data_IF_026162148989
#
_entry.id   IF_026162148989
#
_cell.length_a   1.000
_cell.length_b   1.000
_cell.length_c   1.000
_cell.angle_alpha   90.00
_cell.angle_beta   90.00
_cell.angle_gamma   90.00
#
_symmetry.space_group_name_H-M   'P 1'
#
loop_
_entity.id
_entity.type
_entity.pdbx_description
1 polymer ?
#
# COMPACT_ATOMS: atom_id res chain seq x y z
N UNK A 1 33.15 18.50 8.25
CA UNK A 1 31.99 17.44 8.85
C UNK A 1 31.15 17.13 9.49
N UNK A 2 29.97 16.97 8.17
CA UNK A 2 28.73 17.12 9.23
C UNK A 2 27.94 16.23 8.73
N UNK A 3 28.19 15.01 9.56
CA UNK A 3 27.47 13.27 9.22
C UNK A 3 25.68 13.75 8.77
N UNK A 4 25.60 13.93 7.62
CA UNK A 4 23.70 13.93 7.68
C UNK A 4 23.46 12.11 7.01
N UNK A 5 23.21 11.97 8.28
CA UNK A 5 22.17 11.04 8.54
C UNK A 5 21.07 10.54 7.64
N UNK A 6 21.21 10.57 5.99
CA UNK A 6 20.18 9.83 5.48
C UNK A 6 19.56 9.18 6.17
N UNK A 7 18.00 8.86 6.57
CA UNK A 7 17.85 7.87 6.60
C UNK A 7 17.44 7.43 5.48
N UNK A 8 18.33 6.67 4.87
CA UNK A 8 17.71 5.66 3.01
C UNK A 8 16.72 4.63 3.12
N UNK A 9 15.76 4.97 2.66
CA UNK A 9 14.30 4.67 2.73
C UNK A 9 14.90 2.96 1.81
N UNK A 10 15.63 2.21 2.35
CA UNK A 10 16.16 0.95 1.18
C UNK A 10 15.22 -0.05 2.18
N UNK A 11 14.14 -0.70 1.61
CA UNK A 11 13.48 -2.22 1.15
C UNK A 11 14.69 -3.07 1.27
N UNK A 12 15.10 -3.57 2.21
CA UNK A 12 16.00 -4.79 2.22
C UNK A 12 15.48 -5.71 1.91
N UNK A 13 15.46 -5.56 0.22
CA UNK A 13 15.48 -6.92 -0.18
C UNK A 13 17.01 -7.71 -0.21
N UNK A 14 17.15 -9.17 -0.39
CA UNK A 14 18.01 -9.86 0.61
C UNK A 14 19.54 -9.35 -0.45
N UNK A 15 19.97 -8.44 -0.17
CA UNK A 15 21.12 -7.74 -0.95
C UNK A 15 22.16 -8.86 -1.28
N UNK A 16 22.67 -9.43 -0.42
CA UNK A 16 23.86 -11.03 -0.88
C UNK A 16 23.16 -11.68 -1.99
N UNK A 17 21.69 -11.69 -2.02
CA UNK A 17 21.28 -12.98 -3.18
C UNK A 17 21.05 -11.65 -4.65
N UNK A 18 20.41 -10.77 -4.36
CA UNK A 18 20.91 -9.56 -5.41
C UNK A 18 22.24 -9.63 -6.06
N UNK A 19 22.84 -9.01 -5.10
CA UNK A 19 24.69 -8.96 -5.64
C UNK A 19 25.22 -10.25 -6.04
N UNK A 20 24.49 -11.56 -5.09
CA UNK A 20 25.10 -12.80 -6.39
C UNK A 20 24.54 -13.01 -7.45
N UNK A 21 23.36 -12.91 -7.59
CA UNK A 21 22.95 -12.71 -8.97
C UNK A 21 22.82 -11.65 -9.82
N UNK A 22 23.53 -10.30 -9.49
CA UNK A 22 24.41 -9.86 -10.34
C UNK A 22 25.94 -9.93 -10.52
N UNK A 23 26.61 -10.24 -9.90
CA UNK A 23 28.06 -11.45 -10.00
C UNK A 23 28.22 -12.07 -10.88
N UNK A 24 26.93 -13.08 -10.93
CA UNK A 24 26.52 -13.95 -12.28
C UNK A 24 27.05 -13.78 -13.58
N UNK A 25 26.00 -12.58 -13.74
CA UNK A 25 25.76 -12.07 -14.58
C UNK A 25 26.73 -11.17 -14.80
N UNK A 26 27.14 -9.85 -14.27
CA UNK A 26 28.15 -8.86 -14.72
C UNK A 26 28.14 -7.78 -13.38
N UNK A 27 29.12 -7.81 -12.56
CA UNK A 27 30.07 -6.77 -11.97
C UNK A 27 31.34 -7.23 -11.01
N UNK A 28 32.26 -6.83 -12.08
CA UNK A 28 33.46 -7.04 -11.45
C UNK A 28 33.48 -5.54 -10.52
N UNK A 29 33.17 -5.17 -9.55
CA UNK A 29 33.52 -3.89 -8.82
C UNK A 29 32.59 -2.86 -8.82
N UNK A 30 31.28 -3.01 -8.41
CA UNK A 30 30.12 -2.40 -7.71
C UNK A 30 30.50 -1.92 -6.47
N UNK A 31 31.05 -0.54 -6.33
CA UNK A 31 31.22 0.06 -4.88
C UNK A 31 29.42 0.46 -4.14
N UNK A 32 29.27 0.44 -2.80
CA UNK A 32 28.06 1.36 -2.63
C UNK A 32 26.64 1.53 -3.18
N UNK A 33 25.90 0.71 -4.09
CA UNK A 33 24.97 0.86 -4.59
C UNK A 33 23.62 0.71 -4.09
N UNK A 34 22.49 1.23 -4.20
CA UNK A 34 21.36 1.06 -3.56
C UNK A 34 20.07 0.89 -4.66
N UNK A 35 19.24 -0.20 -3.81
CA UNK A 35 18.40 -0.75 -4.98
C UNK A 35 17.04 -0.49 -4.53
N UNK A 36 16.18 0.35 -5.91
CA UNK A 36 14.78 0.82 -5.65
C UNK A 36 13.81 0.16 -6.24
N UNK A 37 12.34 -0.38 -6.15
CA UNK A 37 11.44 -0.99 -7.04
C UNK A 37 10.04 -0.04 -6.78
N UNK A 38 9.24 0.06 -8.24
CA UNK A 38 8.24 0.59 -8.90
C UNK A 38 7.36 -0.21 -10.21
N UNK A 39 6.04 -0.15 -10.00
CA UNK A 39 5.64 0.06 -11.41
C UNK A 39 4.53 -1.14 -11.77
N UNK A 40 4.42 -1.74 -11.05
CA UNK A 40 3.40 -3.47 -11.78
C UNK A 40 2.73 -3.49 -10.22
N UNK A 41 1.85 -4.14 -10.05
CA UNK A 41 1.01 -4.78 -8.53
C UNK A 41 2.32 -6.06 -8.42
N UNK A 42 2.73 -6.40 -8.89
CA UNK A 42 3.77 -8.06 -8.78
C UNK A 42 5.55 -7.54 -9.35
N UNK A 43 5.64 -6.86 -9.90
CA UNK A 43 7.07 -6.25 -9.99
C UNK A 43 7.83 -5.17 -9.27
N UNK A 44 9.04 -5.91 -8.91
CA UNK A 44 9.94 -4.81 -8.07
C UNK A 44 11.15 -4.52 -9.57
N UNK A 45 11.18 -3.34 -9.42
CA UNK A 45 12.36 -2.79 -10.24
C UNK A 45 13.77 -2.63 -9.31
N UNK A 46 14.97 -2.94 -9.69
CA UNK A 46 16.35 -2.68 -9.51
C UNK A 46 16.80 -1.66 -9.90
N UNK A 47 17.26 -0.81 -9.20
CA UNK A 47 18.42 0.34 -9.95
C UNK A 47 19.37 0.03 -9.46
N UNK A 48 20.71 0.22 -10.06
CA UNK A 48 22.32 0.10 -10.03
C UNK A 48 22.70 1.76 -10.15
N UNK A 49 23.75 2.21 -9.22
CA UNK A 49 24.02 3.44 -9.63
C UNK A 49 26.29 3.18 -9.59
N UNK A 50 26.74 4.06 -10.64
CA UNK A 50 27.86 4.12 -10.04
C UNK A 50 28.34 5.65 -9.50
N UNK A 51 27.45 6.52 -9.77
CA UNK A 51 28.02 8.03 -8.81
C UNK A 51 26.73 8.72 -8.81
N UNK A 52 25.41 8.18 -8.62
CA UNK A 52 24.47 9.10 -7.62
C UNK A 52 23.46 9.76 -8.67
N UNK A 53 24.08 10.06 -10.00
CA UNK A 53 23.38 11.12 -11.20
C UNK A 53 21.88 10.53 -12.12
N UNK A 54 22.23 9.14 -12.33
CA UNK A 54 21.49 8.24 -13.10
C UNK A 54 21.30 6.85 -13.00
N UNK A 55 20.53 5.96 -13.00
CA UNK A 55 20.68 4.83 -13.00
C UNK A 55 21.51 4.31 -14.30
N UNK A 56 22.56 3.10 -14.01
CA UNK A 56 23.18 2.88 -14.81
C UNK A 56 22.68 1.59 -15.64
N UNK A 57 21.60 0.99 -14.90
CA UNK A 57 20.50 -0.46 -15.56
C UNK A 57 19.73 -0.56 -14.95
N UNK A 58 18.81 -1.04 -15.33
CA UNK A 58 17.32 -1.09 -14.41
C UNK A 58 16.96 -2.51 -14.87
N UNK A 59 16.83 -3.68 -13.70
CA UNK A 59 16.54 -5.01 -13.76
C UNK A 59 15.12 -5.37 -13.35
N UNK A 60 13.80 -5.73 -14.36
CA UNK A 60 13.20 -5.70 -13.51
C UNK A 60 12.98 -7.25 -13.13
N UNK A 61 12.77 -7.25 -12.04
CA UNK A 61 12.58 -8.58 -11.40
C UNK A 61 11.18 -9.01 -10.87
N UNK A 62 10.92 -9.74 -10.94
CA UNK A 62 9.64 -10.71 -10.56
C UNK A 62 10.01 -11.74 -8.95
N UNK A 63 9.60 -11.87 -8.12
CA UNK A 63 10.01 -13.00 -7.51
C UNK A 63 9.25 -14.37 -7.64
N UNK A 64 10.30 -15.16 -8.43
CA UNK A 64 9.90 -16.30 -9.16
C UNK A 64 9.31 -17.22 -7.96
N UNK A 65 8.30 -18.34 -9.21
CA UNK A 65 8.00 -19.51 -8.57
C UNK A 65 8.64 -20.84 -7.78
N UNK A 66 10.44 -20.60 -7.95
CA UNK A 66 11.52 -21.35 -7.76
C UNK A 66 11.56 -21.12 -5.73
N UNK A 67 10.92 -20.38 -5.04
CA UNK A 67 10.86 -20.83 -4.20
C UNK A 67 11.31 -19.38 -3.06
N UNK A 68 11.15 -19.13 -1.60
CA UNK A 68 11.41 -17.76 -1.01
C UNK A 68 13.27 -17.63 -1.29
N UNK A 69 12.87 -16.43 -1.69
CA UNK A 69 14.25 -15.63 -2.16
C UNK A 69 14.74 -15.75 -3.71
N UNK A 70 14.22 -16.20 -4.23
CA UNK A 70 14.28 -16.13 -5.66
C UNK A 70 14.13 -15.16 -6.42
N UNK A 71 14.46 -14.47 -6.99
CA UNK A 71 14.42 -13.28 -7.91
C UNK A 71 14.51 -13.53 -9.37
N UNK A 72 13.39 -13.85 -10.42
CA UNK A 72 13.79 -13.58 -11.50
C UNK A 72 14.12 -12.23 -12.56
N UNK A 73 15.19 -12.15 -13.02
CA UNK A 73 15.38 -11.03 -13.89
C UNK A 73 14.65 -11.27 -14.98
N UNK A 74 13.31 -10.26 -15.41
CA UNK A 74 12.54 -10.78 -16.82
C UNK A 74 13.52 -10.10 -17.56
N UNK A 75 13.79 -8.91 -17.16
CA UNK A 75 14.32 -8.07 -18.59
C UNK A 75 15.26 -7.09 -17.75
N UNK A 76 16.58 -7.38 -17.84
CA UNK A 76 17.59 -6.20 -18.04
C UNK A 76 17.51 -4.71 -19.22
N UNK A 77 17.63 -3.69 -18.75
CA UNK A 77 17.05 -2.66 -19.38
C UNK A 77 18.89 -1.85 -19.18
N UNK A 78 19.16 -1.31 -20.22
CA UNK A 78 20.22 -0.06 -20.27
C UNK A 78 19.52 1.14 -19.40
N UNK A 79 20.33 1.72 -18.83
CA UNK A 79 19.95 3.63 -18.26
C UNK A 79 18.83 4.06 -19.31
N UNK A 80 18.89 3.88 -20.37
CA UNK A 80 18.04 4.58 -21.58
C UNK A 80 16.97 4.19 -21.57
N UNK A 81 16.57 3.30 -20.94
CA UNK A 81 15.23 2.97 -21.52
C UNK A 81 14.37 3.44 -20.87
N UNK A 82 13.95 4.73 -20.98
CA UNK A 82 12.63 6.12 -20.64
C UNK A 82 11.70 5.56 -20.43
N UNK A 83 11.14 4.32 -20.73
CA UNK A 83 9.62 3.81 -20.71
C UNK A 83 9.70 3.39 -19.79
N UNK A 84 10.76 2.85 -19.00
CA UNK A 84 10.99 2.10 -17.30
C UNK A 84 10.84 2.83 -15.83
N UNK A 85 12.02 4.12 -16.78
CA UNK A 85 12.13 5.23 -15.51
C UNK A 85 10.32 6.02 -15.46
N UNK A 86 9.97 5.73 -16.82
CA UNK A 86 7.88 6.03 -17.04
C UNK A 86 7.52 5.61 -16.19
N UNK A 87 7.51 3.99 -16.21
CA UNK A 87 6.49 3.47 -15.04
C UNK A 87 6.78 3.41 -13.74
N UNK A 88 8.42 3.42 -13.87
CA UNK A 88 8.57 4.15 -12.41
C UNK A 88 8.59 4.72 -11.48
N UNK A 89 7.97 6.13 -12.08
CA UNK A 89 7.86 7.43 -11.86
C UNK A 89 9.54 8.10 -11.49
N UNK A 90 10.55 7.56 -11.42
CA UNK A 90 11.62 8.10 -11.27
C UNK A 90 12.10 9.53 -12.21
N UNK A 91 12.41 10.07 -11.26
CA UNK A 91 12.86 11.74 -11.63
C UNK A 91 11.42 12.51 -12.00
N UNK A 92 9.92 12.23 -11.94
CA UNK A 92 9.11 12.53 -12.32
C UNK A 92 8.50 13.64 -12.09
N UNK A 93 8.29 14.72 -12.49
CA UNK A 93 7.87 15.86 -11.86
C UNK A 93 5.99 15.31 -11.34
N UNK A 94 5.64 14.60 -12.80
CA UNK A 94 4.20 14.46 -12.49
C UNK A 94 3.89 12.72 -13.24
N UNK A 95 2.82 12.16 -12.40
CA UNK A 95 2.72 10.70 -13.10
C UNK A 95 1.06 11.04 -13.14
N UNK A 96 0.48 10.76 -14.64
CA UNK A 96 -0.82 10.30 -14.41
C UNK A 96 -1.47 8.96 -14.76
N UNK A 97 -2.73 9.02 -15.36
CA UNK A 97 -3.28 7.60 -15.47
C UNK A 97 -2.97 7.66 -16.95
N UNK A 98 -2.39 8.90 -17.78
CA UNK A 98 -2.50 7.98 -19.25
C UNK A 98 -0.74 9.08 -19.47
N UNK A 99 0.29 9.75 -18.93
CA UNK A 99 1.59 9.89 -19.65
C UNK A 99 2.21 10.35 -17.99
N UNK A 100 3.39 10.42 -17.88
CA UNK A 100 4.23 10.56 -16.70
C UNK A 100 4.86 11.74 -17.51
N UNK A 101 5.28 12.82 -16.65
CA UNK A 101 6.46 13.90 -17.29
C UNK A 101 7.28 14.17 -16.22
N UNK A 102 8.50 14.52 -16.95
CA UNK A 102 9.65 14.77 -16.21
C UNK A 102 10.06 15.94 -15.79
N UNK A 103 10.28 16.95 -15.35
CA UNK A 103 11.36 18.11 -14.55
C UNK A 103 11.74 19.41 -16.08
N UNK A 104 12.22 18.61 -16.73
CA UNK A 104 12.61 18.90 -18.20
C UNK A 104 11.26 19.18 -19.19
N UNK A 105 10.02 19.07 -18.69
CA UNK A 105 9.02 19.08 -19.57
C UNK A 105 8.60 17.73 -20.52
N UNK A 106 9.30 16.95 -20.63
CA UNK A 106 9.43 15.41 -21.34
C UNK A 106 8.31 14.65 -21.11
N UNK A 107 7.65 14.09 -21.95
CA UNK A 107 6.61 13.53 -21.33
C UNK A 107 6.32 11.84 -22.17
N UNK A 108 6.06 10.94 -21.37
CA UNK A 108 5.74 9.84 -21.97
C UNK A 108 4.73 9.02 -21.66
N UNK A 109 4.10 8.58 -22.76
CA UNK A 109 2.53 7.76 -22.48
C UNK A 109 2.90 6.42 -21.78
N UNK A 110 1.78 6.48 -20.71
CA UNK A 110 1.61 5.02 -20.59
C UNK A 110 0.83 4.12 -21.06
N UNK A 111 1.31 2.87 -20.72
CA UNK A 111 0.45 1.66 -21.22
C UNK A 111 -0.71 1.72 -20.79
N UNK A 112 -2.22 1.75 -22.25
CA UNK A 112 -3.20 1.70 -21.74
C UNK A 112 -3.41 0.17 -20.70
N UNK A 113 -4.30 0.60 -19.96
CA UNK A 113 -4.92 -0.61 -18.94
C UNK A 113 -6.00 -1.22 -19.47
N UNK A 114 -6.14 -1.99 -20.02
CA UNK A 114 -6.99 -2.99 -20.96
C UNK A 114 -7.54 -4.00 -19.50
N UNK A 115 -8.19 -4.82 -19.40
CA UNK A 115 -9.24 -5.49 -18.92
C UNK A 115 -10.59 -5.42 -17.77
N UNK A 116 -10.50 -6.14 -16.91
CA UNK A 116 -12.30 -6.05 -16.30
C UNK A 116 -11.54 -4.63 -15.49
N UNK A 117 -12.97 -4.53 -14.68
CA UNK A 117 -13.07 -3.38 -13.62
C UNK A 117 -12.01 -3.49 -12.70
N UNK A 118 -11.71 -4.47 -12.44
CA UNK A 118 -10.64 -4.80 -11.14
C UNK A 118 -9.39 -4.50 -12.02
N UNK A 119 -9.11 -5.49 -13.16
CA UNK A 119 -8.11 -4.96 -13.32
C UNK A 119 -7.14 -3.17 -13.71
N UNK A 120 -8.07 -2.96 -14.20
CA UNK A 120 -8.30 -1.84 -14.36
C UNK A 120 -8.25 -0.59 -13.14
N UNK A 121 -8.16 -0.95 -12.50
CA UNK A 121 -8.66 -0.68 -11.02
C UNK A 121 -6.81 -0.82 -10.34
N UNK A 122 -6.72 -1.98 -10.26
CA UNK A 122 -5.54 -1.99 -9.48
C UNK A 122 -4.43 -1.26 -10.16
N UNK A 123 -4.28 -1.57 -11.74
CA UNK A 123 -3.01 -0.87 -12.25
C UNK A 123 -3.08 0.69 -11.99
N UNK A 124 -4.07 1.68 -12.11
CA UNK A 124 -4.57 3.01 -11.67
C UNK A 124 -4.27 3.15 -10.27
N UNK A 125 -4.30 2.14 -9.03
CA UNK A 125 -3.93 2.41 -7.84
C UNK A 125 -2.33 2.05 -7.90
N UNK A 126 -2.06 0.85 -8.15
CA UNK A 126 -0.61 1.46 -8.38
C UNK A 126 -0.09 2.45 -8.67
N UNK A 127 0.00 3.11 -9.68
CA UNK A 127 -0.26 4.60 -10.36
C UNK A 127 -0.31 5.35 -9.02
N UNK A 128 -1.83 5.62 -8.35
CA UNK A 128 -2.06 6.26 -7.45
C UNK A 128 -1.24 6.49 -6.47
N UNK A 129 -1.08 4.76 -5.58
CA UNK A 129 0.25 4.76 -4.59
C UNK A 129 1.57 5.65 -5.15
N UNK A 130 1.55 5.64 -6.21
CA UNK A 130 3.45 6.02 -6.48
C UNK A 130 3.54 7.60 -6.23
N UNK A 131 1.87 7.89 -7.24
CA UNK A 131 2.08 9.34 -7.53
C UNK A 131 2.04 10.35 -6.15
N UNK A 132 0.99 9.79 -5.07
CA UNK A 132 0.87 9.85 -3.96
C UNK A 132 2.43 9.80 -2.87
N UNK A 133 2.86 8.65 -2.62
CA UNK A 133 4.32 8.47 -2.21
C UNK A 133 5.52 10.22 -2.65
N UNK A 134 5.08 10.04 -4.08
CA UNK A 134 6.41 10.93 -4.21
C UNK A 134 5.59 12.96 -4.16
N UNK A 135 4.38 13.03 -4.16
CA UNK A 135 3.45 14.17 -4.01
C UNK A 135 4.09 14.44 -2.24
N UNK A 136 3.70 13.63 -1.12
CA UNK A 136 4.24 13.41 -0.13
C UNK A 136 5.55 13.71 -0.10
N UNK A 137 6.67 13.08 -0.54
CA UNK A 137 7.75 13.63 -0.53
C UNK A 137 8.26 14.55 -0.60
N UNK A 138 7.51 15.17 -1.81
CA UNK A 138 7.64 16.64 -2.45
C UNK A 138 7.43 17.83 -1.24
N UNK A 139 6.49 17.34 -1.07
CA UNK A 139 5.84 18.53 0.48
C UNK A 139 7.49 18.18 1.47
N UNK A 140 7.66 17.08 1.65
CA UNK A 140 8.89 17.36 2.70
C UNK A 140 9.90 17.57 1.96
N UNK A 141 10.47 18.40 1.53
CA UNK A 141 11.96 18.49 0.73
C UNK A 141 12.34 19.50 0.09
N UNK A 142 12.31 20.88 1.34
CA UNK A 142 13.90 21.42 2.02
C UNK A 142 14.46 21.45 2.93
N UNK A 143 15.53 20.50 3.66
CA UNK A 143 16.29 20.77 4.55
C UNK A 143 15.61 21.31 5.86
N UNK A 144 14.47 21.59 6.50
CA UNK A 144 14.00 21.67 7.54
C UNK A 144 12.64 21.34 7.58
N UNK A 145 12.41 20.72 9.46
CA UNK A 145 11.46 20.65 9.89
C UNK A 145 11.04 22.34 10.10
N UNK A 146 10.69 23.01 9.15
CA UNK A 146 10.36 24.60 9.75
C UNK A 146 8.46 24.49 9.79
N UNK A 147 8.36 23.83 10.74
CA UNK A 147 6.83 23.85 11.26
C UNK A 147 6.90 25.36 11.17
N UNK A 148 5.62 25.59 10.47
CA UNK A 148 5.01 27.34 10.15
C UNK A 148 4.66 27.88 11.71
N UNK A 149 4.84 28.94 12.08
CA UNK A 149 4.16 29.45 13.94
C UNK A 149 2.46 28.75 13.62
N UNK A 150 2.21 27.89 13.11
CA UNK A 150 1.12 27.39 12.61
C UNK A 150 1.02 25.86 13.13
N UNK A 151 2.41 25.06 12.80
CA UNK A 151 2.04 23.92 12.67
C UNK A 151 1.85 22.59 12.05
N UNK A 152 1.78 22.99 10.53
CA UNK A 152 1.53 22.46 9.66
C UNK A 152 2.11 21.85 8.10
N UNK A 153 3.01 20.94 8.44
CA UNK A 153 3.80 20.17 7.40
C UNK A 153 2.98 18.74 6.90
N UNK A 154 2.14 18.81 8.16
CA UNK A 154 1.42 17.13 6.91
C UNK A 154 -0.16 17.37 6.15
N UNK A 155 -0.84 18.65 6.70
CA UNK A 155 -2.11 18.57 5.69
C UNK A 155 -1.29 18.76 4.51
N UNK A 156 -0.28 19.33 4.42
CA UNK A 156 -0.18 19.99 2.78
C UNK A 156 0.07 18.62 2.09
N UNK A 157 0.89 17.48 2.75
CA UNK A 157 1.86 16.09 2.18
C UNK A 157 0.47 15.05 1.77
N UNK A 158 -0.68 15.42 2.87
CA UNK A 158 -2.45 14.10 2.94
C UNK A 158 -2.70 15.35 1.84
N UNK A 159 -3.25 16.38 1.65
CA UNK A 159 -3.67 17.11 0.27
C UNK A 159 -3.30 17.15 -0.95
N UNK A 160 -1.78 16.81 -0.52
CA UNK A 160 -1.58 16.60 -2.56
C UNK A 160 -1.12 15.07 -2.94
N UNK A 161 -1.19 14.17 -1.82
CA UNK A 161 -1.51 12.69 -1.55
C UNK A 161 -2.67 12.34 -2.55
N UNK A 162 -3.79 12.95 -1.82
CA UNK A 162 -5.26 12.95 -2.70
C UNK A 162 -5.49 13.59 -3.78
N UNK A 163 -5.25 14.56 -3.70
CA UNK A 163 -4.83 15.51 -5.26
C UNK A 163 -4.25 14.64 -6.27
N UNK A 164 -3.18 14.15 -6.33
CA UNK A 164 -2.55 12.65 -7.21
C UNK A 164 -3.50 11.38 -7.65
N UNK A 165 -3.67 11.11 -6.27
CA UNK A 165 -4.76 9.70 -6.36
C UNK A 165 -5.68 9.88 -6.75
N UNK A 166 -6.49 11.31 -6.51
CA UNK A 166 -8.07 11.23 -7.50
C UNK A 166 -7.83 11.41 -8.64
N UNK A 167 -7.08 12.10 -9.33
CA UNK A 167 -6.35 12.51 -10.71
C UNK A 167 -5.92 11.07 -11.59
N UNK A 168 -5.25 10.50 -11.01
CA UNK A 168 -5.44 9.11 -11.52
C UNK A 168 -6.42 8.12 -11.89
N UNK A 169 -6.91 8.04 -10.26
CA UNK A 169 -8.07 6.89 -9.92
C UNK A 169 -9.69 7.50 -10.71
N UNK A 170 -9.55 8.98 -11.07
CA UNK A 170 -11.09 9.16 -11.62
C UNK A 170 -11.26 8.83 -12.98
N UNK A 171 -9.97 8.30 -13.62
CA UNK A 171 -9.88 7.46 -15.14
C UNK A 171 -10.79 6.22 -15.30
N UNK A 172 -10.62 5.35 -13.78
CA UNK A 172 -11.94 4.45 -13.90
C UNK A 172 -13.01 4.24 -14.19
N UNK A 173 -13.80 5.75 -13.66
CA UNK A 173 -15.45 6.52 -14.04
C UNK A 173 -16.53 5.76 -13.33
N UNK A 174 -15.80 5.73 -12.07
CA UNK A 174 -16.70 5.67 -10.83
C UNK A 174 -16.68 6.25 -10.08
N UNK A 175 -17.64 6.38 -9.02
CA UNK A 175 -17.87 7.19 -8.06
C UNK A 175 -16.55 6.65 -7.00
N UNK A 176 -15.96 7.64 -6.25
CA UNK A 176 -14.56 7.50 -5.40
C UNK A 176 -14.65 8.66 -4.00
N UNK A 177 -14.69 7.66 -3.15
CA UNK A 177 -14.66 8.73 -1.59
C UNK A 177 -13.14 9.07 -1.23
N UNK A 178 -12.79 9.98 -0.57
CA UNK A 178 -11.45 9.90 0.31
C UNK A 178 -12.09 10.64 1.47
N UNK A 179 -10.74 10.10 2.37
CA UNK A 179 -10.27 10.75 4.05
C UNK A 179 -10.68 12.21 3.48
N UNK A 180 -9.86 12.99 2.82
CA UNK A 180 -9.83 14.11 2.43
C UNK A 180 -10.99 14.89 1.92
N UNK A 181 -12.02 14.12 1.00
CA UNK A 181 -12.98 14.67 0.71
C UNK A 181 -14.46 13.78 0.52
N UNK A 182 -15.11 14.44 1.81
CA UNK A 182 -16.66 13.85 2.06
C UNK A 182 -17.70 14.25 1.14
N UNK A 183 -17.35 15.27 0.31
CA UNK A 183 -18.68 15.93 -0.75
C UNK A 183 -19.22 15.66 -1.55
N UNK A 184 -18.90 14.54 -2.10
CA UNK A 184 -18.86 13.53 -3.25
C UNK A 184 -19.90 12.38 -2.95
N UNK A 185 -20.70 12.04 -2.90
CA UNK A 185 -22.25 11.41 -2.69
C UNK A 185 -22.31 9.79 -3.98
N UNK A 186 -22.16 8.85 -2.91
CA UNK A 186 -22.30 7.57 -3.99
C UNK A 186 -24.11 7.64 -4.41
N UNK A 187 -24.57 8.06 -5.34
CA UNK A 187 -25.91 7.60 -5.48
C UNK A 187 -26.49 6.18 -5.63
N UNK A 188 -26.13 5.25 -6.10
CA UNK A 188 -25.74 3.85 -6.53
C UNK A 188 -25.15 2.91 -5.67
N UNK A 189 -24.63 3.03 -4.51
CA UNK A 189 -24.32 1.91 -3.72
C UNK A 189 -23.96 0.61 -4.60
N UNK A 190 -24.95 0.00 -5.04
CA UNK A 190 -24.76 -1.10 -5.51
C UNK A 190 -24.05 -1.23 -6.59
N UNK A 191 -23.92 -0.31 -7.12
CA UNK A 191 -22.96 -0.35 -8.40
C UNK A 191 -21.68 -0.36 -7.56
N UNK A 192 -20.63 -0.25 -8.82
CA UNK A 192 -19.13 -0.32 -8.30
C UNK A 192 -18.75 1.16 -8.36
N UNK A 193 -18.44 1.61 -6.50
CA UNK A 193 -17.61 2.65 -6.01
C UNK A 193 -16.23 2.24 -5.82
N UNK A 194 -15.23 3.44 -5.52
CA UNK A 194 -13.78 3.48 -5.12
C UNK A 194 -13.60 4.47 -3.62
N UNK A 195 -13.26 3.90 -2.25
CA UNK A 195 -12.95 4.42 -1.71
C UNK A 195 -11.04 4.63 -1.73
N UNK A 196 -10.65 5.54 -1.08
CA UNK A 196 -9.45 6.06 -0.89
C UNK A 196 -8.68 6.50 0.18
N UNK A 197 -7.77 6.25 0.86
CA UNK A 197 -7.09 6.62 1.77
C UNK A 197 -5.59 6.63 1.20
N UNK A 198 -5.15 8.37 0.82
CA UNK A 198 -3.68 8.44 0.04
C UNK A 198 -2.98 8.16 1.13
N UNK A 199 -2.80 8.63 2.83
CA UNK A 199 -1.88 8.63 3.98
C UNK A 199 -2.70 7.57 4.95
N UNK A 200 -2.98 6.78 5.24
CA UNK A 200 -3.26 5.48 6.26
C UNK A 200 -1.65 5.62 7.45
N UNK A 201 -2.19 6.27 8.49
CA UNK A 201 -1.36 5.89 9.57
C UNK A 201 -0.47 7.42 9.88
N UNK A 202 -1.11 8.63 9.19
CA UNK A 202 -0.81 10.21 9.01
C UNK A 202 -0.16 10.89 10.23
N UNK A 203 -0.13 10.23 11.58
CA UNK A 203 0.63 10.29 12.74
C UNK A 203 1.85 9.68 13.01
N UNK A 204 1.74 8.23 12.21
CA UNK A 204 3.11 7.54 12.03
C UNK A 204 4.04 8.27 10.63
N UNK A 205 2.99 8.47 9.75
CA UNK A 205 4.24 9.71 8.32
C UNK A 205 4.39 11.04 9.40
N UNK A 206 4.16 11.41 9.84
CA UNK A 206 4.38 12.73 10.89
C UNK A 206 5.58 12.52 11.94
N UNK A 207 5.37 11.25 12.55
CA UNK A 207 6.13 11.12 13.38
C UNK A 207 7.73 10.16 12.78
N UNK A 208 7.74 10.13 11.40
CA UNK A 208 8.95 9.39 10.92
C UNK A 208 8.68 8.25 11.12
N UNK A 209 7.88 7.46 12.08
CA UNK A 209 7.62 6.19 12.69
C UNK A 209 6.76 5.08 11.24
N UNK A 210 7.57 3.98 10.98
CA UNK A 210 6.70 3.34 9.85
C UNK A 210 5.86 2.20 10.72
N UNK A 211 4.53 2.02 10.01
CA UNK A 211 4.66 1.86 8.58
C UNK A 211 3.33 3.27 8.36
N UNK A 212 3.10 3.34 7.62
CA UNK A 212 1.79 4.44 6.76
C UNK A 212 2.36 4.20 5.70
N UNK A 213 0.46 4.21 4.85
CA UNK A 213 0.41 3.49 3.95
C UNK A 213 -0.61 4.46 2.80
N UNK A 214 -0.75 3.69 1.21
CA UNK A 214 -1.68 4.35 0.90
C UNK A 214 -2.96 2.94 0.51
N UNK A 215 -4.07 3.33 0.89
CA UNK A 215 -5.24 2.28 0.63
C UNK A 215 -5.80 2.52 -0.26
N UNK A 216 -6.23 1.66 -1.13
CA UNK A 216 -7.28 1.61 -2.37
C UNK A 216 -8.22 0.77 -2.37
N UNK A 217 -10.06 0.97 -2.05
CA UNK A 217 -10.28 -0.63 -2.20
C UNK A 217 -11.41 0.08 -3.54
N UNK A 218 -12.14 -0.94 -4.34
CA UNK A 218 -13.26 -1.26 -4.89
C UNK A 218 -14.06 -1.64 -4.42
N UNK A 219 -15.58 -1.82 -4.35
CA UNK A 219 -16.55 -2.13 -3.89
C UNK A 219 -17.84 -1.94 -4.51
N UNK A 220 -18.66 -2.87 -4.03
CA UNK A 220 -19.90 -2.86 -5.36
C UNK A 220 -21.07 -3.62 -4.53
N UNK A 221 -21.92 -3.68 -4.20
CA UNK A 221 -23.19 -4.23 -3.60
C UNK A 221 -22.70 -3.64 -1.61
N UNK A 222 -22.01 -3.00 -1.30
CA UNK A 222 -21.00 -3.37 -0.04
C UNK A 222 -20.08 -4.31 0.14
N UNK A 223 -19.62 -4.75 -0.99
CA UNK A 223 -18.72 -6.26 -0.85
C UNK A 223 -17.49 -5.62 -1.52
N UNK A 224 -16.36 -5.57 -0.82
CA UNK A 224 -15.24 -5.63 -1.27
C UNK A 224 -14.83 -6.38 -2.75
N UNK A 225 -14.54 -5.54 -3.54
CA UNK A 225 -14.06 -6.66 -5.11
C UNK A 225 -12.88 -6.77 -5.63
N UNK A 226 -11.98 -5.59 -5.18
CA UNK A 226 -10.49 -5.50 -5.57
C UNK A 226 -10.11 -4.54 -4.66
N UNK A 227 -8.60 -4.57 -3.89
CA UNK A 227 -7.67 -3.79 -2.97
C UNK A 227 -6.71 -3.41 -3.38
N UNK A 228 -5.94 -2.93 -3.31
CA UNK A 228 -4.68 -1.79 -3.16
C UNK A 228 -4.04 -1.56 -2.28
N UNK A 229 -3.15 -1.58 -1.20
CA UNK A 229 -2.51 -1.30 -0.32
C UNK A 229 -1.11 -1.61 -0.64
N UNK A 230 -0.08 -0.10 -0.22
CA UNK A 230 1.50 0.10 -0.60
C UNK A 230 1.75 0.71 0.80
N UNK A 231 2.30 -0.22 1.93
CA UNK A 231 3.22 0.54 2.97
C UNK A 231 4.19 1.66 2.02
N UNK A 232 4.05 3.23 2.52
CA UNK A 232 4.76 3.74 1.77
C UNK A 232 6.18 4.05 2.65
N UNK A 233 6.15 3.12 3.41
CA UNK A 233 7.29 3.52 4.40
C UNK A 233 8.13 2.16 4.21
N UNK A 234 7.39 1.47 3.36
CA UNK A 234 8.58 -0.10 3.43
C UNK A 234 8.47 -0.18 1.41
N UNK A 235 7.73 0.05 0.73
CA UNK A 235 7.26 -0.17 -0.34
C UNK A 235 6.74 -1.74 -0.95
N UNK A 236 6.93 -2.31 0.80
CA UNK A 236 5.47 -3.10 0.69
C UNK A 236 4.38 -3.57 -0.19
N UNK A 237 4.10 -3.95 -0.75
CA UNK A 237 2.60 -3.86 -1.75
C UNK A 237 1.69 -5.15 -1.80
N UNK A 238 0.16 -4.99 -1.23
CA UNK A 238 -0.63 -5.97 -1.30
C UNK A 238 -1.69 -5.65 -2.74
N UNK A 239 -2.15 -6.50 -3.05
CA UNK A 239 -3.19 -6.44 -3.82
C UNK A 239 -4.04 -7.67 -4.00
N UNK A 240 -5.10 -7.95 -4.44
CA UNK A 240 -5.95 -9.14 -4.20
C UNK A 240 -7.24 -8.40 -5.53
N UNK A 241 -7.84 -9.26 -5.90
CA UNK A 241 -9.18 -9.55 -6.95
C UNK A 241 -9.78 -10.49 -6.05
N UNK A 242 -11.03 -10.36 -4.93
CA UNK A 242 -12.08 -11.32 -4.80
C UNK A 242 -12.46 -12.56 -5.95
N UNK A 243 -12.04 -13.66 -5.96
CA UNK A 243 -12.24 -14.67 -6.47
C UNK A 243 -11.01 -15.03 -6.96
N UNK A 244 -10.27 -13.93 -7.45
CA UNK A 244 -8.45 -14.42 -7.63
C UNK A 244 -7.50 -14.49 -7.02
N UNK A 245 -7.16 -14.13 -6.09
CA UNK A 245 -6.71 -14.03 -5.00
C UNK A 245 -5.83 -12.89 -4.49
N UNK A 246 -5.05 -13.35 -3.38
CA UNK A 246 -4.52 -12.10 -3.06
C UNK A 246 -3.15 -12.18 -3.22
N UNK A 247 -2.43 -11.09 -3.53
CA UNK A 247 -0.30 -11.20 -3.48
C UNK A 247 -0.27 -10.07 -2.32
N UNK A 248 1.74 -10.56 -2.15
CA UNK A 248 2.16 -9.55 -1.70
C UNK A 248 3.44 -9.97 -2.41
N UNK A 249 3.76 -8.03 -3.15
CA UNK A 249 4.51 -8.08 -3.96
C UNK A 249 4.86 -8.89 -4.68
N UNK A 250 4.12 -9.48 -5.58
CA UNK A 250 4.27 -10.18 -7.24
C UNK A 250 3.69 -11.90 -6.03
N UNK A 251 3.71 -12.19 -4.81
CA UNK A 251 3.85 -13.88 -4.58
C UNK A 251 2.77 -13.83 -3.97
N UNK A 252 1.94 -15.16 -4.27
CA UNK A 252 0.52 -15.02 -3.80
C UNK A 252 0.65 -15.75 -2.20
N UNK A 253 -0.31 -14.83 -1.96
CA UNK A 253 -0.45 -14.90 0.07
C UNK A 253 -1.66 -15.41 0.22
N UNK A 254 -2.04 -16.02 1.53
CA UNK A 254 -3.42 -16.60 2.36
C UNK A 254 -2.84 -16.03 3.65
N UNK A 255 -4.55 -15.71 4.12
CA UNK A 255 -4.81 -16.19 5.50
C UNK A 255 -4.03 -17.42 6.21
N UNK A 256 -3.88 -17.53 7.56
CA UNK A 256 -3.32 -18.58 8.20
C UNK A 256 -4.03 -17.97 9.75
N UNK A 257 -3.70 -19.35 10.26
CA UNK A 257 -4.28 -19.07 11.84
C UNK A 257 -3.13 -18.66 12.89
N UNK A 258 -2.83 -17.62 13.56
CA UNK A 258 -1.40 -17.75 14.15
C UNK A 258 -1.91 -16.40 15.70
N UNK A 259 -1.38 -16.66 16.55
CA UNK A 259 -1.32 -16.16 17.97
C UNK A 259 -1.24 -14.94 18.23
N UNK A 260 -1.11 -13.80 17.02
CA UNK A 260 -1.13 -12.47 16.79
C UNK A 260 -2.09 -11.74 16.29
N UNK A 261 -2.42 -10.84 17.70
CA UNK A 261 -3.48 -10.44 16.94
C UNK A 261 -3.35 -8.71 16.31
N UNK A 262 -4.06 -8.27 15.49
CA UNK A 262 -3.37 -6.43 15.25
C UNK A 262 -4.75 -6.03 15.93
N UNK A 263 -4.88 -4.47 15.95
CA UNK A 263 -6.39 -4.08 16.94
C UNK A 263 -5.39 -2.78 16.20
N UNK A 264 -6.83 -1.78 16.40
CA UNK A 264 -6.11 -0.26 16.24
C UNK A 264 -6.02 0.36 17.06
N UNK A 265 -5.57 1.45 17.12
CA UNK A 265 -5.18 2.55 18.11
C UNK A 265 -6.43 2.59 19.34
N UNK A 266 -6.01 2.36 20.82
CA UNK A 266 -7.35 2.33 21.71
C UNK A 266 -7.60 3.70 21.56
N UNK A 267 -8.82 4.19 22.52
CA UNK A 267 -9.00 5.44 22.84
C UNK A 267 -8.16 6.18 24.11
N UNK A 268 -7.78 7.33 24.30
CA UNK A 268 -7.18 7.74 25.24
C UNK A 268 -7.65 7.05 26.79
N UNK A 269 -6.58 6.73 27.31
CA UNK A 269 -6.84 5.72 28.95
C UNK A 269 -7.63 4.36 28.60
N UNK A 270 -7.01 3.87 27.51
CA UNK A 270 -8.60 2.66 27.24
C UNK A 270 -6.92 1.71 27.38
N UNK A 271 -7.58 0.41 27.40
CA UNK A 271 -6.67 -0.57 27.85
C UNK A 271 -6.82 -1.56 26.77
N UNK A 272 -5.47 -2.32 26.24
CA UNK A 272 -6.09 -3.24 25.64
C UNK A 272 -5.58 -4.80 25.79
N UNK A 273 -6.76 -5.31 25.76
CA UNK A 273 -6.53 -6.74 26.12
C UNK A 273 -6.31 -7.77 24.91
N UNK A 274 -5.65 -8.75 25.42
CA UNK A 274 -5.21 -10.07 24.77
C UNK A 274 -6.35 -11.10 24.78
N UNK A 275 -7.24 -11.27 24.03
CA UNK A 275 -8.06 -12.36 24.31
C UNK A 275 -7.80 -13.43 24.36
N UNK A 276 -8.13 -14.80 24.52
CA UNK A 276 -8.09 -16.38 24.81
C UNK A 276 -7.75 -16.68 22.85
N UNK A 277 -6.60 -17.30 23.30
CA UNK A 277 -6.14 -17.93 21.94
C UNK A 277 -4.91 -17.00 21.13
N UNK A 278 -4.56 -15.76 21.81
CA UNK A 278 -3.99 -14.99 21.30
C UNK A 278 -2.94 -14.90 22.37
N UNK A 279 -1.42 -14.56 22.10
CA UNK A 279 -0.45 -14.27 22.86
C UNK A 279 0.47 -13.05 22.50
N UNK A 280 0.20 -12.39 21.47
CA UNK A 280 0.89 -11.15 20.96
C UNK A 280 -0.31 -10.27 20.63
N UNK A 281 -0.32 -9.19 20.99
CA UNK A 281 -0.75 -7.59 19.97
C UNK A 281 0.01 -6.57 19.50
N UNK A 282 -0.30 -6.72 18.65
CA UNK A 282 0.24 -5.46 18.02
C UNK A 282 -0.80 -4.27 17.27
N UNK A 283 -0.20 -3.05 17.81
CA UNK A 283 -0.85 -1.41 17.21
C UNK A 283 0.27 -0.82 16.42
N UNK A 284 0.19 -0.92 14.77
CA UNK A 284 1.59 -0.18 14.38
C UNK A 284 0.91 0.93 14.10
N UNK A 285 -0.68 1.46 14.30
CA UNK A 285 -1.20 3.15 14.01
C UNK A 285 -1.15 3.19 12.55
N UNK A 286 -0.95 2.22 11.61
CA UNK A 286 -1.33 1.83 10.19
C UNK A 286 -2.42 0.89 9.96
N UNK A 287 -4.09 1.19 9.87
CA UNK A 287 -5.11 -0.60 9.93
C UNK A 287 -4.36 -0.48 8.73
N UNK A 288 -4.42 -0.09 7.58
CA UNK A 288 -4.39 -0.95 5.73
C UNK A 288 -3.35 -1.72 6.45
N UNK A 289 -2.43 -1.36 7.18
CA UNK A 289 -1.00 -2.07 7.01
C UNK A 289 -1.36 -3.72 8.08
N UNK A 290 -2.03 -2.97 8.78
CA UNK A 290 -2.83 -4.21 10.11
C UNK A 290 -3.58 -5.51 9.40
N UNK A 291 -4.39 -4.97 8.69
CA UNK A 291 -5.17 -6.31 8.15
C UNK A 291 -4.51 -7.18 6.86
N UNK A 292 -3.67 -6.23 5.97
CA UNK A 292 -2.54 -6.82 4.96
C UNK A 292 -1.76 -7.85 5.87
N UNK A 293 -1.49 -7.68 7.27
CA UNK A 293 -0.79 -8.24 8.19
C UNK A 293 -1.47 -9.53 8.26
N UNK A 294 -2.91 -9.75 7.92
CA UNK A 294 -3.76 -10.79 8.87
C UNK A 294 -3.92 -11.41 7.07
N UNK A 295 -4.30 -10.67 6.33
CA UNK A 295 -4.29 -10.97 4.95
C UNK A 295 -2.64 -11.95 4.51
N UNK A 296 -1.64 -11.40 4.69
CA UNK A 296 -0.60 -12.29 3.83
C UNK A 296 -0.23 -13.33 5.11
N UNK A 297 -0.85 -13.39 6.19
CA UNK A 297 -0.59 -14.88 7.45
C UNK A 297 0.06 -14.52 8.55
N UNK A 298 0.92 -13.16 8.35
CA UNK A 298 1.67 -12.61 9.13
C UNK A 298 1.18 -12.61 10.66
N UNK A 299 -0.41 -11.90 11.01
CA UNK A 299 -1.04 -11.96 12.02
C UNK A 299 -2.21 -12.83 11.55
N UNK A 300 -2.57 -13.65 13.17
CA UNK A 300 -4.02 -14.80 12.89
C UNK A 300 -5.31 -14.30 12.80
N UNK A 301 -5.59 -12.44 13.18
CA UNK A 301 -6.60 -11.79 13.25
C UNK A 301 -6.43 -10.20 13.64
N UNK A 302 -7.35 -9.55 13.42
CA UNK A 302 -7.87 -8.88 14.01
C UNK A 302 -9.22 -8.17 14.60
N UNK A 303 -9.77 -7.08 15.56
CA UNK A 303 -10.35 -7.33 16.41
C UNK A 303 -10.55 -5.94 16.65
N UNK A 304 -11.81 -4.93 16.10
CA UNK A 304 -11.90 -3.65 16.87
C UNK A 304 -13.20 -3.31 17.17
N UNK A 305 -14.12 -4.45 18.26
CA UNK A 305 -15.11 -4.87 19.44
C UNK A 305 -15.26 -4.03 20.23
N UNK A 306 -14.04 -3.55 21.01
CA UNK A 306 -13.97 -2.74 22.05
C UNK A 306 -13.28 -1.54 21.89
N UNK A 307 -13.21 -1.23 20.96
CA UNK A 307 -12.81 0.24 20.33
C UNK A 307 -13.94 1.09 19.38
N UNK A 308 -13.38 2.65 19.28
CA UNK A 308 -14.06 3.40 18.61
C UNK A 308 -14.94 2.77 17.25
N UNK A 309 -14.05 1.86 16.58
CA UNK A 309 -14.11 1.91 14.69
C UNK A 309 -13.31 2.50 14.39
N UNK A 310 -13.43 1.82 13.28
CA UNK A 310 -12.36 2.60 11.90
C UNK A 310 -13.44 3.26 10.75
N UNK A 311 -12.70 3.82 9.83
CA UNK A 311 -13.53 4.61 8.90
C UNK A 311 -13.80 3.53 7.65
N UNK A 312 -14.77 3.33 6.51
CA UNK A 312 -14.65 2.78 5.57
C UNK A 312 -13.41 2.83 4.52
N UNK A 313 -12.69 4.10 4.55
CA UNK A 313 -11.21 4.45 3.65
C UNK A 313 -10.32 4.23 4.60
N UNK A 314 -10.08 3.82 5.46
CA UNK A 314 -9.15 2.76 6.68
C UNK A 314 -9.08 1.40 6.28
N UNK A 315 -10.18 0.59 5.77
CA UNK A 315 -10.01 -0.61 5.68
C UNK A 315 -10.29 -0.95 4.65
N UNK A 316 -11.03 -0.26 3.38
CA UNK A 316 -11.80 -1.02 2.25
C UNK A 316 -10.77 -1.92 1.48
N UNK A 317 -9.88 -0.61 1.01
CA UNK A 317 -8.63 -1.63 0.10
C UNK A 317 -7.96 -2.78 1.00
N UNK A 318 -7.61 -2.88 1.93
CA UNK A 318 -6.99 -4.08 2.81
C UNK A 318 -8.42 -5.31 3.38
N UNK A 319 -9.42 -4.58 3.22
CA UNK A 319 -10.50 -5.84 3.41
C UNK A 319 -10.79 -6.78 2.33
N UNK A 320 -10.84 -5.94 1.07
CA UNK A 320 -10.74 -6.61 0.30
C UNK A 320 -9.12 -7.28 -0.22
N UNK A 321 -8.05 -7.55 -0.65
CA UNK A 321 -6.87 -8.14 0.15
C UNK A 321 -7.22 -9.24 0.61
N UNK A 322 -7.87 -9.12 2.19
CA UNK A 322 -8.15 -10.55 2.90
C UNK A 322 -8.99 -11.12 2.70
N UNK A 323 -9.57 -10.94 2.23
CA UNK A 323 -11.27 -11.23 1.06
C UNK A 323 -10.84 -12.35 0.58
N UNK A 324 -9.92 -11.77 -0.37
CA UNK A 324 -8.75 -12.25 -1.78
C UNK A 324 -8.16 -13.29 -1.41
N UNK A 325 -7.50 -12.99 -0.29
CA UNK A 325 -6.28 -14.26 0.73
C UNK A 325 -7.52 -15.55 0.92
N UNK A 326 -8.86 -15.55 1.26
CA UNK A 326 -9.68 -16.38 1.67
C UNK A 326 -10.08 -15.93 3.42
N UNK A 327 -9.43 -14.41 4.23
CA UNK A 327 -10.21 -14.05 5.20
C UNK A 327 -11.57 -14.31 5.77
N UNK A 328 -11.78 -14.23 6.75
CA UNK A 328 -13.81 -13.99 7.10
C UNK A 328 -13.28 -12.50 7.91
N UNK A 329 -14.30 -11.72 7.53
CA UNK A 329 -14.61 -10.33 7.88
C UNK A 329 -16.11 -10.43 8.71
N UNK A 330 -16.46 -10.66 9.64
CA UNK A 330 -17.83 -10.18 10.52
C UNK A 330 -17.62 -9.13 11.37
N UNK A 331 -19.11 -8.63 10.77
CA UNK A 331 -19.74 -7.45 11.90
C UNK A 331 -20.26 -8.15 13.63
N UNK A 332 -20.37 -7.05 14.41
CA UNK A 332 -20.35 -7.00 15.69
C UNK A 332 -21.99 -8.30 15.75
N UNK A 333 -22.72 -8.10 15.18
CA UNK A 333 -23.90 -9.30 14.65
C UNK A 333 -23.50 -10.55 14.10
N UNK A 334 -22.50 -10.94 13.89
CA UNK A 334 -21.96 -12.07 13.11
C UNK A 334 -21.95 -12.21 11.78
N UNK A 335 -22.43 -11.36 11.19
CA UNK A 335 -23.03 -10.99 9.56
C UNK A 335 -21.95 -10.67 8.97
N UNK A 336 -21.52 -11.29 7.72
CA UNK A 336 -20.84 -10.60 6.96
C UNK A 336 -20.67 -8.76 6.65
N UNK A 337 -19.18 -8.57 7.23
CA UNK A 337 -19.55 -6.98 6.91
C UNK A 337 -19.80 -6.25 5.78
N UNK A 338 -20.52 -5.20 5.52
CA UNK A 338 -20.88 -4.91 4.81
C UNK A 338 -20.34 -3.08 4.36
N UNK A 339 -20.34 -3.10 3.51
CA UNK A 339 -18.86 -1.53 3.57
C UNK A 339 -20.12 -0.47 2.80
N UNK A 340 -20.43 0.49 3.32
CA UNK A 340 -21.07 1.52 3.25
C UNK A 340 -20.23 2.97 2.78
N UNK A 341 -20.99 3.51 1.36
CA UNK A 341 -20.46 4.51 0.99
C UNK A 341 -20.69 6.01 1.97
N UNK A 342 -20.28 5.97 2.89
CA UNK A 342 -19.86 6.68 4.65
C UNK A 342 -18.74 6.93 4.85
N UNK A 343 -17.62 8.52 4.70
CA UNK A 343 -16.57 8.40 5.15
C UNK A 343 -16.57 8.57 6.69
N UNK A 344 -17.46 9.43 6.88
CA UNK A 344 -17.63 9.26 8.98
C UNK A 344 -18.07 8.44 9.64
N UNK A 345 -18.87 7.46 9.18
CA UNK A 345 -19.17 5.92 9.48
C UNK A 345 -18.37 5.19 10.16
N UNK A 346 -18.24 4.89 11.79
CA UNK A 346 -17.21 3.97 12.37
C UNK A 346 -17.42 2.91 11.62
N UNK A 347 -17.00 1.89 11.23
CA UNK A 347 -16.73 0.53 11.08
C UNK A 347 -16.28 -0.19 12.27
N UNK A 348 -17.09 -1.25 13.21
CA UNK A 348 -16.92 -2.38 13.68
C UNK A 348 -16.64 -3.63 13.51
N UNK A 349 -15.91 -4.42 13.39
CA UNK A 349 -15.77 -5.80 13.33
C UNK A 349 -14.72 -6.88 13.54
N UNK A 350 -14.30 -7.95 13.29
CA UNK A 350 -13.00 -8.79 13.48
C UNK A 350 -13.24 -9.33 11.93
N UNK A 351 -11.69 -9.65 11.53
CA UNK A 351 -11.10 -10.57 11.19
C UNK A 351 -10.23 -11.47 11.23
N UNK A 352 -10.24 -12.35 10.70
CA UNK A 352 -9.61 -13.80 10.81
C UNK A 352 -9.30 -14.59 9.56
N UNK A 353 -8.45 -15.62 9.96
CA UNK A 353 -7.96 -16.74 8.70
C UNK A 353 -9.13 -17.79 8.50
N UNK A 354 -10.09 -17.79 9.10
CA UNK A 354 -11.15 -19.06 9.34
C UNK A 354 -12.03 -18.48 9.85
N UNK A 355 -13.61 -19.35 9.97
CA UNK A 355 -14.74 -18.52 10.59
C UNK A 355 -14.70 -18.72 12.02
N UNK A 356 -14.17 -19.59 12.24
CA UNK A 356 -13.89 -20.59 13.65
C UNK A 356 -13.23 -19.33 14.62
N UNK A 357 -12.23 -18.82 14.22
CA UNK A 357 -10.96 -18.01 15.13
C UNK A 357 -12.04 -16.51 14.65
N UNK A 358 -12.29 -16.32 14.19
CA UNK A 358 -13.48 -14.50 13.77
C UNK A 358 -15.03 -15.04 14.61
N UNK A 359 -15.52 -15.90 14.51
CA UNK A 359 -16.66 -16.23 15.44
C UNK A 359 -16.19 -15.97 16.78
N UNK A 360 -14.75 -16.53 17.12
CA UNK A 360 -14.70 -17.19 18.87
C UNK A 360 -14.45 -15.43 18.74
N UNK A 361 -13.98 -14.58 18.63
CA UNK A 361 -13.65 -13.18 18.77
C UNK A 361 -14.54 -12.56 19.55
N UNK A 362 -15.82 -12.75 18.68
CA UNK A 362 -17.28 -11.64 18.83
C UNK A 362 -17.80 -12.66 20.34
N UNK A 363 -17.57 -14.08 20.72
CA UNK A 363 -17.89 -14.28 22.08
C UNK A 363 -16.89 -13.59 23.24
N UNK A 364 -16.02 -13.21 23.02
CA UNK A 364 -14.82 -12.79 23.81
C UNK A 364 -15.02 -11.11 24.42
N UNK A 365 -15.95 -10.82 23.24
CA UNK A 365 -16.32 -9.09 24.16
C UNK A 365 -17.36 -8.84 25.61
#
# INVERSE_FOLDING_TARGET
MTDGRHTRLATALDLPAIETLLQDHWLADAGDGVVWAMGHPSARVVVTHADGARPDGLAVVTEGPIGPGSLRVHRLLGADHDGLLVEAGWHARHMGAAALVHPDGTAHELPEVRGTISDRFLALAARAANAALLAANRTAGVGAATTKDDGSPSAEADAAADRESQRILASLGVPMLSEERTDIGVEDPSGPWLVVDPIDGTGNYRAGVPPWAFSAGLVAGGRPVAGYVMDLSSGRRWWGTVDVGAFRDGRPVTTSPGSTLMVPTPPPGGTATVPDGFRRLRITGCTAVDLCLVADGSAGAWHDLDRDGTHVHDVAGALAVLVAAGGIVLDPDGQRLELLPDTEGLIRFVAAANHDTATGLLVGT
#
